data_IF_365637131407
#
_entry.id   IF_365637131407
#
_cell.length_a   1.000
_cell.length_b   1.000
_cell.length_c   1.000
_cell.angle_alpha   90.00
_cell.angle_beta   90.00
_cell.angle_gamma   90.00
#
_symmetry.space_group_name_H-M   'P 1'
#
loop_
_entity.id
_entity.type
_entity.pdbx_description
1 polymer ?
#
# COMPACT_ATOMS: atom_id res chain seq x y z
N UNK A 1 -16.96 33.11 -8.91
CA UNK A 1 -16.39 31.67 -8.99
C UNK A 1 -16.63 30.25 -9.81
N UNK A 2 -16.47 30.30 -11.11
CA UNK A 2 -17.34 28.92 -11.45
C UNK A 2 -16.14 27.76 -11.24
N UNK A 3 -17.39 26.95 -10.99
CA UNK A 3 -16.84 25.68 -10.73
C UNK A 3 -16.65 25.03 -11.64
N UNK A 4 -15.40 24.39 -10.80
CA UNK A 4 -13.72 23.56 -11.51
C UNK A 4 -14.78 22.46 -12.51
N UNK A 5 -14.12 22.51 -13.58
CA UNK A 5 -14.81 21.39 -14.61
C UNK A 5 -14.40 19.80 -14.10
N UNK A 6 -15.06 18.79 -14.32
CA UNK A 6 -15.39 17.57 -13.70
C UNK A 6 -13.69 17.10 -14.34
N UNK A 7 -13.43 17.07 -15.98
CA UNK A 7 -12.32 17.00 -16.50
C UNK A 7 -11.45 17.18 -15.24
N UNK A 8 -10.78 19.02 -14.50
CA UNK A 8 -10.08 18.82 -13.88
C UNK A 8 -10.23 18.64 -12.40
N UNK A 9 -11.18 18.44 -11.85
CA UNK A 9 -10.63 17.50 -10.67
C UNK A 9 -10.68 16.25 -10.79
N UNK A 10 -11.06 15.66 -11.66
CA UNK A 10 -10.06 14.11 -12.28
C UNK A 10 -8.87 14.52 -12.04
N UNK A 11 -8.76 15.20 -13.23
CA UNK A 11 -6.87 15.84 -13.66
C UNK A 11 -6.54 15.42 -12.15
N UNK A 12 -6.77 16.72 -11.29
CA UNK A 12 -6.30 16.65 -10.07
C UNK A 12 -6.05 15.56 -8.97
N UNK A 13 -7.26 14.52 -8.65
CA UNK A 13 -6.84 13.47 -8.10
C UNK A 13 -6.07 12.18 -8.85
N UNK A 14 -6.42 12.43 -9.94
CA UNK A 14 -4.81 11.34 -10.82
C UNK A 14 -3.62 11.54 -10.46
N UNK A 15 -3.44 13.35 -10.51
CA UNK A 15 -1.94 13.93 -10.06
C UNK A 15 -1.79 13.50 -8.80
N UNK A 16 -2.79 13.49 -8.08
CA UNK A 16 -2.27 13.39 -6.49
C UNK A 16 -2.53 12.10 -6.09
N UNK A 17 -3.03 11.05 -6.45
CA UNK A 17 -2.43 9.44 -6.74
C UNK A 17 -1.29 9.34 -7.08
N UNK A 18 -0.81 9.69 -8.30
CA UNK A 18 0.53 9.77 -9.19
C UNK A 18 1.77 10.38 -7.96
N UNK A 19 1.48 11.66 -7.26
CA UNK A 19 2.51 11.90 -6.33
C UNK A 19 2.64 11.21 -5.42
N UNK A 20 1.70 11.18 -4.55
CA UNK A 20 1.58 9.92 -3.52
C UNK A 20 2.34 8.59 -3.78
N UNK A 21 2.24 7.90 -5.16
CA UNK A 21 3.20 6.70 -5.10
C UNK A 21 4.54 7.01 -5.50
N UNK A 22 4.69 8.14 -6.18
CA UNK A 22 6.58 8.22 -6.34
C UNK A 22 6.83 9.04 -5.25
N UNK A 23 6.50 9.26 -4.29
CA UNK A 23 6.83 9.98 -2.80
C UNK A 23 6.78 8.64 -1.98
N UNK A 24 6.06 7.67 -1.74
CA UNK A 24 6.28 6.33 -1.63
C UNK A 24 7.54 5.87 -0.79
N UNK A 25 8.17 5.95 -1.91
CA UNK A 25 9.56 4.84 -2.04
C UNK A 25 10.92 5.89 -0.88
N UNK A 26 10.78 7.19 -0.88
CA UNK A 26 11.12 8.09 0.27
C UNK A 26 10.64 7.36 1.88
N UNK A 27 9.65 7.83 1.97
CA UNK A 27 8.53 7.37 3.43
C UNK A 27 8.82 5.94 3.51
N UNK A 28 8.80 5.14 2.73
CA UNK A 28 9.42 3.82 2.76
C UNK A 28 11.01 3.44 3.69
N UNK A 29 11.79 4.27 2.81
CA UNK A 29 12.83 4.46 3.37
C UNK A 29 13.26 5.17 4.41
N UNK A 30 12.87 6.15 4.60
CA UNK A 30 12.69 6.67 6.11
C UNK A 30 12.39 5.96 7.32
N UNK A 31 11.37 5.48 7.01
CA UNK A 31 10.31 4.42 7.81
C UNK A 31 10.29 3.27 8.15
N UNK A 32 11.84 2.82 7.51
CA UNK A 32 12.47 1.56 7.51
C UNK A 32 13.78 1.97 8.47
N UNK A 33 14.61 2.98 8.37
CA UNK A 33 15.66 3.65 9.30
C UNK A 33 15.39 3.92 10.78
N UNK A 34 14.47 4.55 10.92
CA UNK A 34 13.75 4.55 12.03
C UNK A 34 13.25 3.64 12.35
N UNK A 35 12.51 2.54 11.92
CA UNK A 35 12.44 1.49 12.32
C UNK A 35 13.57 0.74 12.82
N UNK A 36 15.07 0.49 12.31
CA UNK A 36 16.43 0.11 12.51
C UNK A 36 16.74 0.71 13.84
N UNK A 37 16.50 1.92 13.69
CA UNK A 37 16.93 3.03 15.16
C UNK A 37 16.55 2.32 16.26
N UNK A 38 15.24 2.08 16.53
CA UNK A 38 14.02 2.02 17.50
C UNK A 38 14.42 0.43 17.89
N UNK A 39 14.79 -0.36 17.03
CA UNK A 39 15.24 -1.75 17.30
C UNK A 39 17.15 -1.97 17.94
N UNK A 40 17.85 -0.74 17.53
CA UNK A 40 19.01 -0.34 17.85
C UNK A 40 18.84 -0.01 19.21
N UNK A 41 18.07 0.66 19.74
CA UNK A 41 17.83 1.59 21.23
C UNK A 41 17.46 -0.31 22.08
N UNK A 42 16.87 -0.89 21.27
CA UNK A 42 16.57 -2.43 21.99
C UNK A 42 17.56 -3.69 22.14
N UNK A 43 18.98 -3.13 21.34
CA UNK A 43 19.33 -4.12 20.94
C UNK A 43 19.06 -5.51 20.20
N UNK A 44 17.68 -5.02 19.47
CA UNK A 44 17.42 -6.04 18.62
C UNK A 44 17.87 -6.17 17.12
N UNK A 45 18.35 -7.28 16.91
CA UNK A 45 18.73 -7.48 15.23
C UNK A 45 17.70 -6.86 14.32
N UNK A 46 18.43 -6.57 12.92
CA UNK A 46 17.70 -5.78 11.93
C UNK A 46 17.23 -7.27 11.07
N UNK A 47 16.04 -7.15 10.39
CA UNK A 47 15.65 -7.76 9.48
C UNK A 47 16.24 -8.03 8.14
N UNK A 48 17.07 -7.61 7.82
CA UNK A 48 18.00 -7.57 6.72
C UNK A 48 19.51 -7.70 7.01
N UNK A 49 20.29 -8.42 6.50
CA UNK A 49 21.73 -8.50 6.81
C UNK A 49 21.89 -6.82 6.22
N UNK A 50 23.03 -5.66 7.45
CA UNK A 50 23.52 -4.80 7.09
C UNK A 50 23.56 -4.12 5.94
N UNK A 51 24.78 -4.84 5.01
CA UNK A 51 24.99 -4.38 3.72
C UNK A 51 24.02 -4.19 3.01
N UNK A 52 23.24 -5.43 2.88
CA UNK A 52 21.82 -5.24 1.64
C UNK A 52 21.15 -3.99 2.10
N UNK A 53 20.86 -3.77 3.29
CA UNK A 53 19.65 -2.96 3.63
C UNK A 53 20.33 -1.59 3.13
N UNK A 54 21.30 -0.57 3.31
CA UNK A 54 22.02 0.14 2.37
C UNK A 54 22.03 0.26 0.88
N UNK A 55 22.20 -1.08 0.28
CA UNK A 55 21.77 -1.21 -0.93
C UNK A 55 20.78 -1.19 -1.47
N UNK A 56 19.47 -1.46 -0.73
CA UNK A 56 18.34 -1.54 -0.83
C UNK A 56 17.62 0.15 -0.66
N UNK A 57 18.26 0.63 0.43
CA UNK A 57 17.59 2.13 0.31
C UNK A 57 17.86 2.88 -0.56
N UNK A 58 19.25 2.04 -0.48
CA UNK A 58 19.85 3.63 -2.24
C UNK A 58 18.72 3.12 -3.15
N UNK A 59 18.60 1.83 -3.55
CA UNK A 59 17.97 1.65 -4.86
C UNK A 59 16.41 2.45 -4.89
N UNK A 60 16.01 2.70 -3.10
CA UNK A 60 14.43 2.56 -3.29
C UNK A 60 14.54 4.67 -2.80
N UNK A 61 15.34 5.05 -2.67
CA UNK A 61 15.81 6.50 -3.08
C UNK A 61 16.40 7.10 -4.24
N UNK A 62 16.89 6.21 -5.16
CA UNK A 62 17.12 6.57 -6.72
C UNK A 62 15.70 6.54 -7.29
N UNK A 63 15.10 5.08 -7.12
CA UNK A 63 13.78 4.87 -8.15
C UNK A 63 12.52 6.28 -7.85
N UNK A 64 12.96 6.63 -6.10
CA UNK A 64 11.88 7.25 -5.71
C UNK A 64 12.25 8.56 -6.72
N UNK A 65 13.44 9.35 -6.75
CA UNK A 65 14.06 10.79 -7.29
C UNK A 65 13.49 10.54 -8.76
N UNK A 66 14.27 9.54 -9.13
CA UNK A 66 14.15 9.55 -10.41
C UNK A 66 12.18 9.92 -11.10
N UNK A 67 11.33 9.02 -10.33
CA UNK A 67 9.90 8.76 -10.66
C UNK A 67 9.43 10.32 -10.33
N UNK A 68 9.89 10.83 -9.17
CA UNK A 68 9.41 12.50 -8.98
C UNK A 68 9.66 13.84 -10.06
N UNK A 69 11.18 13.22 -10.23
CA UNK A 69 11.96 14.37 -11.70
C UNK A 69 10.88 13.65 -13.04
N UNK A 70 10.14 13.06 -12.84
CA UNK A 70 9.43 12.31 -14.45
C UNK A 70 10.96 11.96 -14.95
N UNK A 71 11.25 11.66 -15.03
CA UNK A 71 12.29 10.77 -15.62
C UNK A 71 12.03 9.35 -16.14
N UNK A 72 11.88 8.90 -17.36
CA UNK A 72 11.77 7.56 -17.48
C UNK A 72 10.98 7.26 -16.53
N UNK A 73 10.07 7.44 -16.38
CA UNK A 73 8.56 7.44 -14.91
C UNK A 73 8.60 5.53 -15.00
N UNK A 74 7.66 5.13 -16.08
CA UNK A 74 7.61 3.97 -16.24
C UNK A 74 8.50 2.98 -16.06
N UNK A 75 9.67 2.87 -16.19
CA UNK A 75 10.95 2.02 -16.24
C UNK A 75 11.30 2.11 -14.76
N UNK A 76 11.33 3.51 -13.90
CA UNK A 76 11.74 3.31 -12.66
C UNK A 76 10.83 3.10 -11.80
N UNK A 77 9.51 3.20 -12.15
CA UNK A 77 8.20 2.59 -11.36
C UNK A 77 8.35 0.70 -11.87
N UNK A 78 9.02 0.43 -12.70
CA UNK A 78 9.21 -1.03 -12.98
C UNK A 78 10.16 -1.64 -11.48
N UNK A 79 11.20 -0.93 -11.75
CA UNK A 79 12.38 -0.93 -10.90
C UNK A 79 11.89 -0.86 -9.78
N UNK A 80 11.15 0.13 -8.82
CA UNK A 80 10.83 0.12 -7.80
C UNK A 80 10.05 -1.13 -7.49
N UNK A 81 9.15 -1.27 -7.92
CA UNK A 81 8.16 -2.80 -7.91
C UNK A 81 9.13 -4.11 -7.47
N UNK A 82 10.13 -4.40 -8.63
CA UNK A 82 11.21 -5.27 -8.45
C UNK A 82 11.93 -5.19 -6.95
N UNK A 83 12.48 -4.05 -6.44
CA UNK A 83 13.44 -3.59 -5.73
C UNK A 83 12.55 -3.86 -4.43
N UNK A 84 11.15 -3.35 -3.97
CA UNK A 84 10.16 -3.93 -2.97
C UNK A 84 9.55 -5.00 -3.14
N UNK A 85 9.77 -5.74 -4.11
CA UNK A 85 9.58 -7.06 -4.19
C UNK A 85 10.86 -8.30 -3.56
N UNK A 86 12.59 -7.58 -4.14
CA UNK A 86 13.27 -8.34 -3.46
C UNK A 86 13.69 -8.04 -2.23
N UNK A 87 13.30 -6.66 -1.46
CA UNK A 87 13.41 -6.23 -0.24
C UNK A 87 12.45 -7.15 0.64
N UNK A 88 11.18 -7.80 0.73
CA UNK A 88 9.70 -8.30 0.91
C UNK A 88 10.34 -9.67 1.21
N UNK A 89 11.06 -10.04 -0.08
CA UNK A 89 11.85 -11.61 0.00
C UNK A 89 12.68 -11.91 1.09
N UNK A 90 13.71 -10.78 0.78
CA UNK A 90 15.17 -10.80 1.76
C UNK A 90 14.46 -10.97 3.67
N UNK A 91 13.66 -9.74 4.11
CA UNK A 91 12.64 -9.45 4.85
C UNK A 91 12.15 -10.72 5.46
N UNK A 92 11.56 -11.73 4.33
CA UNK A 92 11.33 -13.12 5.03
C UNK A 92 12.55 -14.02 4.93
N UNK A 93 13.42 -14.56 4.57
CA UNK A 93 14.01 -15.25 4.32
C UNK A 93 15.20 -15.14 5.59
N UNK A 94 15.59 -13.55 5.73
CA UNK A 94 15.78 -13.19 7.14
C UNK A 94 15.77 -13.62 8.26
N UNK A 95 14.44 -13.98 8.57
CA UNK A 95 13.87 -14.51 9.67
C UNK A 95 14.82 -14.25 11.43
N UNK A 96 15.25 -13.06 11.27
CA UNK A 96 16.24 -12.73 12.24
C UNK A 96 15.36 -11.88 13.45
N UNK A 97 14.09 -11.30 13.18
CA UNK A 97 12.77 -11.27 13.77
C UNK A 97 11.35 -11.64 13.56
N UNK A 98 10.86 -12.43 14.70
CA UNK A 98 9.95 -12.99 14.58
C UNK A 98 8.69 -12.23 14.90
N UNK A 99 7.52 -11.81 13.49
CA UNK A 99 6.57 -11.32 14.17
C UNK A 99 5.44 -12.07 14.30
N UNK A 100 4.29 -12.13 14.70
CA UNK A 100 2.99 -12.79 15.04
C UNK A 100 2.29 -13.05 13.74
N UNK A 101 1.67 -14.00 13.43
CA UNK A 101 1.59 -14.48 12.01
C UNK A 101 0.30 -13.48 11.49
N UNK A 102 -0.47 -12.79 12.54
CA UNK A 102 -1.34 -11.89 12.00
C UNK A 102 -0.39 -10.62 11.53
N UNK A 103 0.15 -10.39 11.83
CA UNK A 103 1.41 -9.14 11.57
C UNK A 103 1.94 -9.62 10.43
N UNK A 104 2.53 -10.78 10.55
CA UNK A 104 3.29 -10.99 8.83
C UNK A 104 1.86 -11.04 7.81
N UNK A 105 0.75 -11.50 8.06
CA UNK A 105 -0.15 -11.54 6.72
C UNK A 105 -0.97 -9.81 6.76
N UNK A 106 -0.09 -8.86 7.64
CA UNK A 106 -0.75 -7.05 7.46
C UNK A 106 0.62 -7.06 6.15
N UNK A 107 1.83 -7.30 6.58
CA UNK A 107 3.31 -6.74 6.22
C UNK A 107 2.57 -7.12 5.11
N UNK A 108 2.88 -8.58 4.28
CA UNK A 108 3.29 -8.64 3.40
C UNK A 108 2.60 -8.32 2.49
N UNK A 109 1.09 -8.74 2.63
CA UNK A 109 -0.20 -8.06 2.18
C UNK A 109 0.22 -6.93 0.94
N UNK A 110 0.18 -6.39 2.19
CA UNK A 110 0.23 -4.43 2.30
C UNK A 110 1.44 -4.17 0.93
N UNK A 111 2.52 -4.77 1.44
CA UNK A 111 4.06 -4.94 0.12
C UNK A 111 3.49 -5.29 -1.36
N UNK A 112 2.77 -6.35 -0.81
CA UNK A 112 2.42 -6.99 -2.45
C UNK A 112 1.53 -6.11 -2.86
N UNK A 113 0.27 -4.94 -2.62
CA UNK A 113 -0.44 -4.20 -3.07
C UNK A 113 0.60 -2.79 -3.30
N UNK A 114 1.05 -2.48 -2.33
CA UNK A 114 1.95 -1.09 -3.03
C UNK A 114 2.76 -1.71 -4.40
N UNK A 115 3.29 -3.04 -4.31
CA UNK A 115 3.85 -3.63 -5.92
C UNK A 115 3.36 -3.46 -7.09
N UNK A 116 1.75 -3.84 -6.68
CA UNK A 116 0.57 -4.04 -7.78
C UNK A 116 0.38 -1.97 -7.72
N UNK A 117 0.72 -1.30 -7.06
CA UNK A 117 0.64 0.18 -7.58
C UNK A 117 1.44 1.06 -8.24
N UNK A 118 2.84 0.27 -8.35
CA UNK A 118 3.96 0.24 -9.01
C UNK A 118 4.11 0.30 -10.41
N UNK A 119 3.38 -1.58 -10.55
CA UNK A 119 2.77 -1.94 -11.45
C UNK A 119 2.03 -1.05 -12.70
N UNK A 120 0.54 -0.71 -11.67
CA UNK A 120 -0.10 0.45 -12.59
C UNK A 120 0.14 1.69 -13.04
N UNK A 121 1.37 2.06 -12.44
CA UNK A 121 2.07 3.20 -12.45
C UNK A 121 3.46 3.14 -13.77
N UNK A 122 3.74 1.83 -13.54
CA UNK A 122 4.66 1.45 -14.65
C UNK A 122 3.96 1.31 -16.20
N UNK A 123 2.63 0.50 -16.05
CA UNK A 123 1.85 0.37 -17.48
C UNK A 123 1.30 1.93 -17.99
N UNK A 124 1.60 3.03 -17.50
CA UNK A 124 1.24 4.16 -17.88
C UNK A 124 -0.17 4.43 -17.68
N UNK A 125 -0.54 4.21 -16.44
CA UNK A 125 -1.94 5.12 -16.13
C UNK A 125 -1.51 6.08 -15.19
N UNK A 126 -2.18 7.29 -15.19
CA UNK A 126 -1.72 8.10 -14.04
C UNK A 126 -0.77 9.45 -15.03
N UNK A 127 0.06 9.21 -16.66
CA UNK A 127 0.68 10.03 -17.55
C UNK A 127 -0.47 10.82 -18.15
N UNK A 128 -0.30 12.28 -17.86
CA UNK A 128 -1.14 13.53 -18.75
C UNK A 128 -0.92 13.72 -20.20
N UNK A 129 0.13 13.26 -20.85
CA UNK A 129 0.13 13.40 -21.92
C UNK A 129 0.97 11.83 -22.07
N UNK A 130 0.27 11.06 -22.92
CA UNK A 130 0.41 9.90 -22.72
C UNK A 130 1.43 9.59 -24.68
N UNK A 131 2.75 9.23 -24.53
CA UNK A 131 3.39 9.60 -25.23
C UNK A 131 3.49 7.61 -26.21
N UNK A 132 3.17 6.87 -25.49
CA UNK A 132 3.43 5.47 -25.52
C UNK A 132 2.33 4.72 -24.76
N UNK A 133 1.06 3.73 -25.80
CA UNK A 133 0.32 2.76 -25.34
C UNK A 133 0.51 2.46 -23.98
N UNK A 134 -0.34 1.83 -23.87
CA UNK A 134 -0.77 0.98 -22.25
C UNK A 134 -0.55 -0.06 -22.43
N UNK A 135 0.58 -1.02 -21.42
CA UNK A 135 0.67 -2.41 -21.27
C UNK A 135 -0.67 -2.43 -20.63
N UNK A 136 -1.43 -3.70 -21.40
CA UNK A 136 -2.42 -4.27 -20.51
C UNK A 136 -1.92 -5.49 -19.52
N UNK A 137 -1.00 -6.21 -19.73
CA UNK A 137 -0.37 -6.89 -19.00
C UNK A 137 -0.15 -6.30 -17.69
N UNK A 138 0.89 -5.77 -17.23
CA UNK A 138 0.76 -5.03 -16.41
C UNK A 138 0.05 -4.27 -15.37
N UNK A 139 -0.83 -3.89 -16.05
CA UNK A 139 -2.30 -2.94 -15.48
C UNK A 139 -2.73 -4.19 -14.67
N UNK A 140 -3.16 -5.22 -15.83
CA UNK A 140 -3.93 -6.31 -15.10
C UNK A 140 -3.07 -6.88 -13.86
N UNK A 141 -1.46 -7.45 -13.56
CA UNK A 141 -1.27 -7.98 -12.75
C UNK A 141 -1.08 -7.07 -11.60
N UNK A 142 -1.02 -5.77 -11.72
CA UNK A 142 -1.30 -4.91 -10.84
C UNK A 142 -2.50 -4.77 -9.69
N UNK A 143 -3.46 -5.31 -11.13
CA UNK A 143 -5.28 -5.13 -10.45
C UNK A 143 -5.36 -6.47 -9.86
N UNK A 144 -4.73 -7.50 -10.06
CA UNK A 144 -4.28 -8.76 -9.47
C UNK A 144 -3.65 -8.61 -8.15
N UNK A 145 -2.78 -8.00 -7.92
CA UNK A 145 -2.08 -7.78 -6.26
C UNK A 145 -2.64 -7.12 -5.64
N UNK A 146 -3.67 -6.07 -6.30
CA UNK A 146 -4.84 -5.19 -4.75
C UNK A 146 -5.44 -6.14 -4.86
N UNK A 147 -6.19 -7.25 -5.63
CA UNK A 147 -7.66 -8.10 -5.37
C UNK A 147 -6.78 -9.16 -4.50
N UNK A 148 -5.93 -9.81 -4.19
CA UNK A 148 -4.76 -10.63 -3.47
C UNK A 148 -5.10 -9.91 -2.18
N UNK A 149 -4.50 -8.73 -1.97
CA UNK A 149 -4.32 -7.37 -0.81
C UNK A 149 -5.84 -7.61 -0.13
N UNK A 150 -6.90 -7.49 -0.97
CA UNK A 150 -8.36 -7.36 -0.55
C UNK A 150 -8.73 -8.73 0.06
N UNK A 151 -8.39 -9.96 -0.67
CA UNK A 151 -8.74 -11.26 0.11
C UNK A 151 -7.94 -11.35 1.64
N UNK A 152 -6.94 -11.08 1.39
CA UNK A 152 -5.94 -10.83 2.85
C UNK A 152 -6.91 -10.50 4.05
N UNK A 153 -7.20 -9.01 3.44
CA UNK A 153 -7.64 -7.84 4.86
C UNK A 153 -9.08 -8.90 4.95
N UNK A 154 -9.70 -9.53 4.11
CA UNK A 154 -11.16 -10.03 4.35
C UNK A 154 -10.69 -11.19 5.20
N UNK A 155 -9.77 -12.33 4.81
CA UNK A 155 -8.63 -13.48 6.05
C UNK A 155 -9.08 -12.53 7.29
N UNK A 156 -7.82 -11.85 7.56
CA UNK A 156 -7.26 -11.00 8.62
C UNK A 156 -8.76 -10.73 9.23
N UNK A 157 -9.59 -10.12 8.93
CA UNK A 157 -10.61 -9.61 9.63
C UNK A 157 -11.48 -10.85 10.09
N UNK A 158 -11.73 -11.66 9.47
CA UNK A 158 -12.59 -13.23 9.76
C UNK A 158 -11.53 -14.36 11.01
N UNK A 159 -10.57 -14.14 10.69
CA UNK A 159 -9.43 -14.96 11.82
C UNK A 159 -8.53 -14.53 12.38
N UNK A 160 -8.08 -12.93 12.37
CA UNK A 160 -6.98 -12.67 13.77
C UNK A 160 -8.23 -12.06 14.15
N UNK A 161 -8.20 -12.17 15.42
CA UNK A 161 -8.92 -11.69 16.94
C UNK A 161 -8.40 -9.96 17.08
N UNK A 162 -7.15 -9.88 16.69
CA UNK A 162 -6.45 -8.49 16.88
C UNK A 162 -6.90 -7.65 15.61
N UNK A 163 -7.28 -7.70 15.14
CA UNK A 163 -7.97 -6.84 13.67
C UNK A 163 -9.13 -6.69 13.72
N UNK A 164 -9.77 -7.73 14.25
CA UNK A 164 -11.72 -8.16 14.65
C UNK A 164 -11.82 -6.59 16.00
N UNK A 165 -10.69 -6.95 16.60
CA UNK A 165 -10.88 -6.04 18.03
C UNK A 165 -10.82 -4.65 17.36
N UNK A 166 -9.55 -4.35 16.88
CA UNK A 166 -9.24 -2.80 16.24
C UNK A 166 -10.78 -2.22 15.59
N UNK A 167 -11.60 -3.13 14.30
CA UNK A 167 -12.50 -2.08 13.88
C UNK A 167 -13.56 -2.33 14.73
N UNK A 168 -14.02 -3.34 15.96
CA UNK A 168 -14.84 -3.76 16.83
C UNK A 168 -14.94 -2.10 17.85
N UNK A 169 -13.93 -1.81 18.25
CA UNK A 169 -13.64 -1.00 19.08
C UNK A 169 -14.02 0.68 18.30
N UNK A 170 -13.59 0.79 17.10
CA UNK A 170 -14.03 2.21 16.83
C UNK A 170 -15.02 2.25 15.48
N UNK A 171 -15.77 1.46 14.90
CA UNK A 171 -16.70 1.01 14.37
C UNK A 171 -18.29 0.63 15.24
N UNK A 172 -19.00 2.25 15.24
CA UNK A 172 -20.35 2.53 15.02
C UNK A 172 -21.28 1.34 14.59
N UNK A 173 -21.62 -0.04 15.40
CA UNK A 173 -22.81 -0.66 14.61
C UNK A 173 -21.86 -2.08 14.85
N UNK A 174 -20.95 -2.69 15.15
CA UNK A 174 -20.58 -3.46 15.97
C UNK A 174 -20.00 -4.94 15.18
N UNK A 175 -20.80 -5.91 15.67
CA UNK A 175 -20.43 -6.82 14.68
C UNK A 175 -20.93 -6.97 13.23
N UNK A 176 -21.95 -6.36 13.37
CA UNK A 176 -22.56 -6.36 12.53
C UNK A 176 -22.17 -5.45 10.99
N UNK A 177 -21.07 -4.45 11.26
CA UNK A 177 -20.89 -3.31 10.09
C UNK A 177 -19.40 -4.34 9.96
N UNK A 178 -18.51 -4.95 10.64
CA UNK A 178 -17.56 -5.85 10.19
C UNK A 178 -18.20 -6.52 9.42
N UNK A 179 -18.69 -7.62 9.77
CA UNK A 179 -19.59 -8.46 8.14
C UNK A 179 -19.80 -8.19 6.92
N UNK A 180 -20.72 -6.85 7.34
CA UNK A 180 -20.80 -5.83 6.13
C UNK A 180 -19.34 -5.14 5.22
N UNK A 181 -18.50 -5.24 6.02
CA UNK A 181 -17.12 -4.64 5.40
C UNK A 181 -16.12 -5.88 5.00
N UNK A 182 -16.93 -7.07 5.72
CA UNK A 182 -16.18 -8.38 4.68
C UNK A 182 -16.66 -8.48 3.51
N UNK A 183 -17.95 -7.88 3.58
CA UNK A 183 -18.90 -8.75 1.81
C UNK A 183 -18.47 -7.84 1.02
N UNK A 184 -18.13 -6.54 1.58
CA UNK A 184 -17.67 -5.28 0.84
C UNK A 184 -16.53 -5.77 0.16
N UNK A 185 -15.38 -6.06 1.14
CA UNK A 185 -13.64 -6.31 0.42
C UNK A 185 -14.09 -7.47 -0.09
N UNK A 186 -14.25 -8.43 -0.19
CA UNK A 186 -14.74 -9.81 -0.60
C UNK A 186 -15.27 -9.21 -2.26
N UNK A 187 -16.36 -8.41 -1.95
CA UNK A 187 -16.92 -8.53 -3.87
C UNK A 187 -16.19 -7.09 -4.31
N UNK A 188 -15.40 -6.80 -3.29
CA UNK A 188 -14.14 -6.08 -4.27
C UNK A 188 -13.24 -6.44 -4.75
N UNK A 189 -12.40 -7.25 -4.00
CA UNK A 189 -11.56 -8.52 -4.29
C UNK A 189 -11.68 -9.39 -5.62
N UNK A 190 -12.78 -9.80 -5.50
CA UNK A 190 -13.54 -10.51 -6.49
C UNK A 190 -13.65 -9.72 -8.02
N UNK A 191 -13.91 -8.29 -7.90
CA UNK A 191 -14.43 -7.38 -8.75
C UNK A 191 -12.45 -6.75 -9.53
N UNK A 192 -11.73 -7.13 -8.84
CA UNK A 192 -10.25 -6.59 -8.90
C UNK A 192 -9.45 -7.73 -9.95
N UNK A 193 -9.65 -8.97 -9.04
CA UNK A 193 -9.74 -10.55 -10.00
C UNK A 193 -10.10 -11.21 -11.16
N UNK A 194 -10.70 -10.35 -11.41
CA UNK A 194 -12.06 -10.94 -12.76
C UNK A 194 -12.00 -9.56 -13.81
N UNK A 195 -11.58 -8.39 -13.11
CA UNK A 195 -11.06 -7.45 -14.25
C UNK A 195 -12.42 -6.56 -14.39
N UNK A 196 -13.14 -6.81 -14.06
CA UNK A 196 -15.13 -6.41 -13.43
C UNK A 196 -15.33 -5.16 -13.27
N UNK A 197 -15.95 -4.21 -13.63
CA UNK A 197 -16.32 -3.21 -13.26
C UNK A 197 -14.69 -2.46 -12.32
N UNK A 198 -13.54 -2.60 -12.42
CA UNK A 198 -12.40 -2.24 -11.55
C UNK A 198 -12.26 -0.45 -11.16
N UNK A 199 -13.13 0.29 -12.12
CA UNK A 199 -13.15 1.71 -11.85
C UNK A 199 -14.42 2.01 -10.70
N UNK A 200 -15.04 1.42 -10.57
CA UNK A 200 -16.52 1.81 -9.87
C UNK A 200 -15.64 0.80 -8.39
N UNK A 201 -14.90 -0.32 -8.63
CA UNK A 201 -14.39 -0.70 -7.24
C UNK A 201 -13.34 0.01 -6.65
N UNK A 202 -12.65 0.95 -7.47
CA UNK A 202 -11.60 1.33 -6.98
C UNK A 202 -12.27 2.95 -6.68
N UNK A 203 -13.34 3.05 -6.91
CA UNK A 203 -14.44 4.79 -6.64
C UNK A 203 -14.33 4.08 -5.30
N UNK A 204 -15.25 3.10 -5.15
CA UNK A 204 -15.19 2.66 -3.26
C UNK A 204 -14.37 2.51 -2.62
N UNK A 205 -13.48 2.07 -2.99
CA UNK A 205 -12.27 1.34 -2.20
C UNK A 205 -11.70 2.56 -2.22
N UNK A 206 -11.50 4.03 -2.71
CA UNK A 206 -11.08 5.41 -2.61
C UNK A 206 -11.55 5.84 -1.18
N UNK A 207 -12.58 5.77 -1.24
CA UNK A 207 -13.61 6.36 -0.22
C UNK A 207 -13.63 5.42 1.10
N UNK A 208 -13.26 4.26 0.87
CA UNK A 208 -13.41 3.15 2.24
C UNK A 208 -11.51 3.45 2.71
N UNK A 209 -10.70 3.18 2.26
CA UNK A 209 -9.23 2.97 2.25
C UNK A 209 -8.71 4.52 3.12
N UNK A 210 -9.47 5.79 3.09
CA UNK A 210 -9.20 6.55 4.00
C UNK A 210 -9.32 7.26 5.60
N UNK A 211 -10.42 6.12 5.71
CA UNK A 211 -11.35 5.58 7.25
C UNK A 211 -10.72 4.46 8.01
N UNK A 212 -10.32 3.52 6.49
CA UNK A 212 -9.71 2.64 7.36
C UNK A 212 -8.04 2.99 7.45
N UNK A 213 -7.21 3.84 6.92
CA UNK A 213 -6.24 4.43 7.62
C UNK A 213 -6.30 5.38 8.79
N UNK A 214 -7.56 6.47 8.93
CA UNK A 214 -7.45 7.52 10.02
C UNK A 214 -8.01 6.46 11.40
N UNK A 215 -8.73 5.56 11.32
CA UNK A 215 -9.50 5.07 12.60
C UNK A 215 -9.06 3.53 13.00
N UNK A 216 -8.47 3.17 11.88
CA UNK A 216 -7.90 1.65 12.47
C UNK A 216 -6.39 1.54 12.60
N UNK A 217 -5.68 1.78 11.21
CA UNK A 217 -4.20 1.96 11.38
C UNK A 217 -3.42 3.95 12.26
N UNK A 218 -4.31 4.14 12.23
CA UNK A 218 -3.83 5.82 13.22
C UNK A 218 -4.36 5.05 14.74
N UNK A 219 -4.40 4.29 15.10
CA UNK A 219 -5.17 4.05 16.31
C UNK A 219 -3.45 3.42 17.13
N UNK A 220 -2.57 4.21 17.11
CA UNK A 220 -1.46 4.05 17.80
C UNK A 220 -1.73 3.44 19.44
N UNK A 221 -2.53 4.05 20.32
CA UNK A 221 -2.73 3.26 21.21
C UNK A 221 -3.39 2.20 21.42
N UNK A 222 -3.61 1.32 20.55
CA UNK A 222 -4.03 -0.28 20.58
C UNK A 222 -2.82 -1.02 19.81
N UNK A 223 -2.27 -0.29 18.69
CA UNK A 223 -1.28 -1.06 18.33
C UNK A 223 -0.10 -0.86 19.00
N UNK A 224 0.48 0.25 19.51
CA UNK A 224 1.63 0.67 20.43
C UNK A 224 2.03 -0.56 22.08
N UNK A 225 0.59 0.34 22.68
CA UNK A 225 0.44 -0.08 24.04
C UNK A 225 -0.40 -1.42 24.53
N UNK A 226 -1.42 -1.78 23.98
CA UNK A 226 -1.87 -3.07 23.75
C UNK A 226 -1.58 -4.22 23.16
N UNK A 227 -0.76 -4.19 21.91
CA UNK A 227 -0.75 -5.35 21.05
C UNK A 227 1.01 -5.17 20.74
N UNK A 228 1.44 -4.34 21.68
CA UNK A 228 3.41 -4.34 21.49
C UNK A 228 3.78 -4.13 19.84
N UNK A 229 3.59 -3.67 19.38
CA UNK A 229 3.66 -3.47 18.17
C UNK A 229 4.75 -2.27 17.86
N UNK A 230 5.84 -2.20 16.88
CA UNK A 230 6.73 -1.23 17.37
C UNK A 230 5.92 -0.02 16.41
N UNK A 231 6.95 0.83 17.32
CA UNK A 231 6.26 2.29 16.40
C UNK A 231 6.41 2.48 14.54
N UNK A 232 7.34 2.39 14.67
CA UNK A 232 8.20 2.45 13.38
C UNK A 232 8.02 1.64 12.87
N UNK A 233 7.27 0.46 12.44
CA UNK A 233 6.56 -0.44 11.47
C UNK A 233 4.98 0.03 11.51
N UNK A 234 4.12 0.24 12.69
CA UNK A 234 3.16 0.57 12.44
C UNK A 234 3.37 2.00 11.15
N UNK A 235 3.87 2.87 11.51
CA UNK A 235 4.36 4.23 10.75
C UNK A 235 4.51 3.70 9.17
N UNK A 236 5.49 2.46 8.95
CA UNK A 236 5.82 2.19 7.77
C UNK A 236 4.32 1.15 7.40
N UNK A 237 3.45 0.69 8.10
CA UNK A 237 2.29 0.30 7.63
C UNK A 237 1.34 1.10 6.67
N UNK A 238 1.26 2.19 7.99
CA UNK A 238 0.47 3.07 7.78
C UNK A 238 0.76 3.99 6.01
N UNK A 239 2.04 3.98 6.27
CA UNK A 239 2.64 4.43 4.60
C UNK A 239 2.14 3.49 3.54
N UNK A 240 2.54 2.23 3.49
CA UNK A 240 1.90 1.42 2.64
C UNK A 240 0.46 1.29 2.36
N UNK A 241 -0.27 2.01 3.36
CA UNK A 241 -1.82 1.82 3.00
C UNK A 241 -1.99 3.22 2.18
N UNK A 242 -1.58 4.53 2.46
CA UNK A 242 -1.46 5.45 1.86
C UNK A 242 -1.14 5.23 0.18
N UNK A 243 0.53 4.30 -0.22
CA UNK A 243 0.82 4.10 -1.39
C UNK A 243 -0.27 3.49 -2.22
N UNK A 244 -1.02 2.25 -1.15
CA UNK A 244 -2.25 1.78 -1.79
C UNK A 244 -3.19 2.63 -2.47
N UNK A 245 -3.61 3.78 -1.34
CA UNK A 245 -4.72 4.43 -1.69
C UNK A 245 -4.16 5.92 -3.09
N UNK A 246 -2.97 6.12 -3.18
CA UNK A 246 -2.49 6.67 -4.43
C UNK A 246 -2.76 5.70 -5.62
N UNK A 247 -2.82 4.27 -5.56
CA UNK A 247 -2.42 3.41 -6.27
C UNK A 247 -3.95 3.22 -7.13
N UNK A 248 -5.14 3.69 -6.39
CA UNK A 248 -6.37 3.44 -6.61
C UNK A 248 -6.97 4.18 -6.59
N UNK A 249 -6.31 5.83 -6.91
CA UNK A 249 -7.23 6.58 -6.73
C UNK A 249 -6.79 6.84 -8.50
N UNK A 250 -5.37 6.69 -8.81
CA UNK A 250 -5.07 6.24 -10.41
C UNK A 250 -6.05 5.88 -11.32
N UNK A 251 -6.50 4.47 -10.68
CA UNK A 251 -7.27 3.06 -11.24
C UNK A 251 -8.80 3.93 -11.06
N UNK A 252 -9.11 4.73 -10.29
CA UNK A 252 -10.16 5.55 -10.35
C UNK A 252 -10.70 6.43 -10.80
N UNK A 253 -9.55 7.06 -11.70
CA UNK A 253 -9.87 8.16 -12.01
C UNK A 253 -9.29 8.06 -13.52
N UNK A 254 -8.63 7.13 -14.26
CA UNK A 254 -8.22 6.32 -15.40
C UNK A 254 -9.35 5.92 -16.33
N UNK A 255 -9.99 6.83 -16.79
CA UNK A 255 -11.25 6.50 -18.09
C UNK A 255 -11.48 7.33 -19.02
#
# INVERSE_FOLDING_TARGET
MAAPNRKEVLRVIMQSGAFILTRFGFWNCFSMLMLFAERADVKRKPDIQVPYLYIDMGAAVLCASFMSFGVKRRWFALCAAIQLGFSTYVSYIGGHVYYGDWLKVRMYSRALAVIGGFLVLASGAGEMYRQKPRTRSLQSTGQVFLGIYLICMVYSLQHSQEDRLAYLDHIPGGEVTVQLLVLVFGVLALSFLSGCYVRLSSQILAILLPWVILFIDGNFGYWHHSRRVEFWNQMKLIGQNVGIFGAVLILATDG
#
